data_IF_580720837977
#
_entry.id   IF_580720837977
#
_cell.length_a   1.000
_cell.length_b   1.000
_cell.length_c   1.000
_cell.angle_alpha   90.00
_cell.angle_beta   90.00
_cell.angle_gamma   90.00
#
_symmetry.space_group_name_H-M   'P 1'
#
loop_
_entity.id
_entity.type
_entity.pdbx_description
1 polymer ?
#
# COMPACT_ATOMS: atom_id res chain seq x y z
N UNK A 1 -28.09 -4.49 13.63
CA UNK A 1 -29.22 -5.17 13.11
C UNK A 1 -30.58 -4.00 13.34
N UNK A 2 -30.08 -2.85 13.67
CA UNK A 2 -31.79 -2.21 13.37
C UNK A 2 -32.01 -1.78 12.03
N UNK A 3 -31.30 -1.40 11.55
CA UNK A 3 -31.74 -1.58 10.07
C UNK A 3 -32.53 -3.12 9.51
N UNK A 4 -32.02 -4.27 10.15
CA UNK A 4 -33.25 -5.13 9.41
C UNK A 4 -34.45 -5.16 10.21
N UNK A 5 -34.37 -5.04 11.62
CA UNK A 5 -35.35 -4.74 12.87
C UNK A 5 -36.43 -3.69 11.38
N UNK A 6 -36.08 -2.91 11.17
CA UNK A 6 -36.89 -1.46 10.50
C UNK A 6 -37.70 -2.46 9.13
N UNK A 7 -36.51 -3.22 8.51
CA UNK A 7 -37.20 -3.70 7.12
C UNK A 7 -37.84 -4.42 7.52
N UNK A 8 -38.45 -5.47 8.63
CA UNK A 8 -39.34 -6.26 9.50
C UNK A 8 -40.85 -5.78 9.50
N UNK A 9 -40.54 -4.59 9.79
CA UNK A 9 -41.86 -3.82 10.66
C UNK A 9 -42.80 -3.34 9.88
N UNK A 10 -43.59 -3.13 9.85
CA UNK A 10 -45.45 -2.68 9.21
C UNK A 10 -44.44 -0.99 8.74
N UNK A 11 -44.88 -0.28 7.44
CA UNK A 11 -44.40 0.83 7.25
C UNK A 11 -45.12 2.24 8.50
N UNK A 12 -46.40 1.71 8.90
CA UNK A 12 -47.46 2.13 10.03
C UNK A 12 -46.70 1.94 11.70
N UNK A 13 -45.37 1.25 11.67
CA UNK A 13 -45.07 0.92 13.01
C UNK A 13 -44.49 2.17 13.26
N UNK A 14 -44.58 2.85 14.50
CA UNK A 14 -44.00 4.08 14.91
C UNK A 14 -42.60 3.91 15.08
N UNK A 15 -41.90 2.89 15.59
CA UNK A 15 -40.71 2.65 15.65
C UNK A 15 -40.07 2.32 14.70
N UNK A 16 -40.48 1.72 13.52
CA UNK A 16 -39.44 1.95 12.33
C UNK A 16 -39.02 3.57 11.49
N UNK A 17 -39.32 3.97 11.85
CA UNK A 17 -39.27 5.74 11.78
C UNK A 17 -37.81 5.83 12.31
N UNK A 18 -38.13 5.66 13.44
CA UNK A 18 -36.95 5.42 14.80
C UNK A 18 -35.68 5.06 14.91
N UNK A 19 -35.90 3.76 14.12
CA UNK A 19 -34.85 2.95 13.61
C UNK A 19 -34.00 3.22 12.61
N UNK A 20 -34.96 3.66 11.75
CA UNK A 20 -34.19 4.14 10.10
C UNK A 20 -33.20 5.86 10.50
N UNK A 21 -33.50 6.63 10.77
CA UNK A 21 -32.98 7.79 11.94
C UNK A 21 -31.93 7.56 12.33
N UNK A 22 -32.27 6.38 13.25
CA UNK A 22 -30.83 6.02 14.32
C UNK A 22 -29.45 5.26 13.11
N UNK A 23 -30.12 4.53 12.66
CA UNK A 23 -29.19 3.84 11.59
C UNK A 23 -28.31 5.00 10.85
N UNK A 24 -29.40 5.77 9.78
CA UNK A 24 -29.09 6.95 9.07
C UNK A 24 -28.12 7.96 9.86
N UNK A 25 -28.22 8.04 11.31
CA UNK A 25 -27.11 9.40 12.14
C UNK A 25 -26.31 8.29 12.41
N UNK A 26 -26.02 7.20 12.86
CA UNK A 26 -24.23 6.50 12.85
C UNK A 26 -23.79 6.09 11.57
N UNK A 27 -24.54 6.28 9.90
CA UNK A 27 -23.69 6.07 9.19
C UNK A 27 -23.45 7.36 8.64
N UNK A 28 -24.04 8.69 8.72
CA UNK A 28 -23.89 10.04 8.47
C UNK A 28 -22.67 10.40 9.93
N UNK A 29 -22.23 9.43 10.69
CA UNK A 29 -21.32 10.11 11.58
C UNK A 29 -20.46 9.39 10.98
N UNK A 30 -20.31 7.86 10.56
CA UNK A 30 -19.08 7.28 10.49
C UNK A 30 -18.65 7.85 9.03
N UNK A 31 -19.38 7.97 8.32
CA UNK A 31 -19.11 8.89 6.90
C UNK A 31 -18.77 10.15 6.93
N UNK A 32 -18.40 10.84 7.77
CA UNK A 32 -17.67 12.17 8.26
C UNK A 32 -18.75 13.25 8.99
N UNK A 33 -20.08 13.34 9.51
CA UNK A 33 -20.62 14.08 9.83
C UNK A 33 -20.68 14.00 11.75
N UNK A 34 -19.05 13.90 11.79
CA UNK A 34 -18.48 13.84 13.50
C UNK A 34 -18.27 14.80 13.68
N UNK A 35 -17.60 15.39 15.15
CA UNK A 35 -17.11 16.68 15.00
C UNK A 35 -15.55 16.16 14.26
N UNK A 36 -14.73 15.65 14.35
CA UNK A 36 -13.10 15.53 13.75
C UNK A 36 -13.33 15.70 12.43
N UNK A 37 -14.70 15.60 11.62
CA UNK A 37 -14.73 15.50 10.09
C UNK A 37 -14.29 14.54 9.44
N UNK A 38 -13.84 13.81 10.04
CA UNK A 38 -13.02 12.28 9.49
C UNK A 38 -14.33 11.33 8.74
N UNK A 39 -13.94 10.72 7.81
CA UNK A 39 -14.92 9.90 6.65
C UNK A 39 -13.94 8.28 7.41
N UNK A 40 -14.56 7.21 8.51
CA UNK A 40 -13.88 6.43 8.71
C UNK A 40 -13.89 5.02 7.92
N UNK A 41 -14.07 5.20 7.09
CA UNK A 41 -13.80 4.52 5.84
C UNK A 41 -13.02 4.77 4.46
N UNK A 42 -11.91 3.45 5.23
CA UNK A 42 -10.45 3.57 4.17
C UNK A 42 -10.87 4.31 2.41
N UNK A 43 -10.64 4.96 2.08
CA UNK A 43 -10.36 5.24 0.51
C UNK A 43 -11.72 5.92 0.33
N UNK A 44 -12.35 6.73 0.75
CA UNK A 44 -13.96 6.50 0.49
C UNK A 44 -14.45 8.22 0.17
N UNK A 45 -13.42 8.75 0.83
CA UNK A 45 -12.98 10.73 0.86
C UNK A 45 -11.81 10.64 1.15
N UNK A 46 -11.15 11.88 0.80
CA UNK A 46 -9.86 12.64 1.03
C UNK A 46 -9.25 12.73 2.62
N UNK A 47 -10.13 12.64 3.37
CA UNK A 47 -10.26 12.61 4.53
C UNK A 47 -10.06 11.20 5.38
N UNK A 48 -10.29 10.52 4.58
CA UNK A 48 -10.07 8.89 5.21
C UNK A 48 -9.02 8.81 5.90
N UNK A 49 -8.79 7.65 6.53
CA UNK A 49 -8.07 6.99 7.33
C UNK A 49 -6.68 6.74 6.10
N UNK A 50 -5.82 6.46 6.55
CA UNK A 50 -4.20 6.25 5.87
C UNK A 50 -3.77 5.38 5.72
N UNK A 51 -3.54 5.23 7.86
CA UNK A 51 -2.43 4.47 8.13
C UNK A 51 -2.96 3.22 8.99
N UNK A 52 -4.42 2.46 8.83
CA UNK A 52 -5.00 1.94 9.30
C UNK A 52 -3.85 0.42 9.98
N UNK A 53 -4.31 -0.14 10.82
CA UNK A 53 -3.60 -1.08 11.54
C UNK A 53 -3.83 -2.77 10.64
N UNK A 54 -3.26 -2.66 9.76
CA UNK A 54 -3.72 -3.65 8.29
C UNK A 54 -2.22 -4.07 7.50
N UNK A 55 -1.43 -5.32 8.44
CA UNK A 55 -0.50 -5.59 7.96
C UNK A 55 0.37 -5.93 6.54
N UNK A 56 -0.71 -6.59 5.78
CA UNK A 56 -0.35 -6.62 4.32
C UNK A 56 -0.73 -5.44 3.60
N UNK A 57 -1.43 -4.24 3.49
CA UNK A 57 -1.70 -3.09 3.46
C UNK A 57 -0.57 -1.95 3.53
N UNK A 58 -0.03 -1.59 5.15
CA UNK A 58 1.26 -1.39 5.68
C UNK A 58 1.79 -1.65 4.63
N UNK A 59 2.20 -2.79 4.20
CA UNK A 59 3.77 -3.62 4.01
C UNK A 59 5.01 -3.15 4.32
N UNK A 60 4.45 -2.71 6.03
CA UNK A 60 5.72 -2.15 7.06
C UNK A 60 6.57 -3.88 7.44
N UNK A 61 7.69 -3.62 7.16
CA UNK A 61 8.55 -5.11 6.75
C UNK A 61 8.92 -5.40 8.80
N UNK A 62 9.41 -4.61 9.60
CA UNK A 62 9.70 -4.91 10.75
C UNK A 62 8.81 -3.83 11.77
N UNK A 63 7.41 -4.16 12.62
CA UNK A 63 7.24 -3.34 13.75
C UNK A 63 8.02 -2.80 14.68
N UNK A 64 9.17 -3.38 15.16
CA UNK A 64 9.64 -3.07 15.90
C UNK A 64 11.03 -1.46 15.49
N UNK A 65 11.20 -1.93 13.91
CA UNK A 65 12.33 -1.09 13.70
C UNK A 65 12.47 0.61 12.78
N UNK A 66 10.93 0.28 12.80
CA UNK A 66 10.49 1.39 12.18
C UNK A 66 8.67 2.06 11.95
N UNK A 67 8.13 1.09 11.90
CA UNK A 67 6.81 1.66 11.22
C UNK A 67 6.68 2.19 10.46
N UNK A 68 7.71 2.11 9.00
CA UNK A 68 7.59 3.06 7.79
C UNK A 68 6.95 1.77 6.96
N UNK A 69 6.56 2.55 6.23
CA UNK A 69 6.00 3.82 5.54
C UNK A 69 4.78 4.46 6.75
N UNK A 70 5.21 5.65 6.89
CA UNK A 70 3.65 6.34 7.59
C UNK A 70 2.61 5.35 7.27
N UNK A 71 2.08 6.06 6.08
CA UNK A 71 0.89 5.36 5.31
C UNK A 71 0.96 4.09 5.04
N UNK A 72 -0.03 3.58 4.54
CA UNK A 72 -0.54 2.39 4.24
C UNK A 72 0.25 2.54 2.43
N UNK A 73 0.81 1.92 1.78
CA UNK A 73 1.39 1.45 0.22
C UNK A 73 -0.20 1.11 -0.36
N UNK A 74 -0.89 -0.03 0.18
CA UNK A 74 -2.24 -0.52 -0.01
C UNK A 74 -3.36 0.56 0.63
N UNK A 75 -4.17 1.25 -0.60
CA UNK A 75 -5.09 1.96 0.19
C UNK A 75 -6.29 0.61 0.26
N UNK A 76 -6.75 0.14 1.51
CA UNK A 76 -7.93 -1.01 1.57
C UNK A 76 -9.60 -0.48 1.49
N UNK A 77 -9.20 -0.22 0.65
CA UNK A 77 -10.62 0.05 0.11
C UNK A 77 -11.97 -0.53 0.64
N UNK A 78 -12.70 0.30 1.43
CA UNK A 78 -13.91 0.41 2.27
C UNK A 78 -13.73 -0.43 3.32
N UNK A 79 -12.72 -0.40 3.89
CA UNK A 79 -12.41 -1.00 5.11
C UNK A 79 -12.76 -0.09 6.26
N UNK A 80 -13.81 -0.30 7.27
CA UNK A 80 -13.80 0.56 8.27
C UNK A 80 -13.00 0.53 9.12
N UNK A 81 -12.17 1.82 9.96
CA UNK A 81 -11.17 1.97 10.41
C UNK A 81 -12.33 1.82 12.25
N UNK A 82 -11.29 1.18 13.55
CA UNK A 82 -11.69 1.34 14.72
C UNK A 82 -12.94 2.42 15.32
N UNK A 83 -12.20 3.66 14.37
CA UNK A 83 -12.92 5.17 14.93
C UNK A 83 -12.88 5.78 16.42
N UNK A 84 -13.14 6.69 16.64
CA UNK A 84 -12.64 7.38 17.40
C UNK A 84 -12.81 7.29 19.09
N UNK A 85 -12.16 8.25 20.03
CA UNK A 85 -12.31 7.93 21.22
C UNK A 85 -13.68 8.55 21.86
N UNK A 86 -14.19 8.12 23.12
CA UNK A 86 -15.45 8.63 23.53
C UNK A 86 -15.42 10.44 23.28
N UNK A 87 -14.75 10.96 23.36
CA UNK A 87 -15.22 12.29 22.92
C UNK A 87 -14.41 12.88 21.71
N UNK A 88 -14.86 11.95 20.96
CA UNK A 88 -15.09 12.27 19.23
C UNK A 88 -13.16 12.61 18.94
N UNK A 89 -12.14 12.14 19.41
CA UNK A 89 -11.21 12.11 19.06
C UNK A 89 -10.35 11.11 18.06
N UNK A 90 -10.14 11.53 17.34
CA UNK A 90 -9.38 10.49 16.54
C UNK A 90 -7.89 10.93 15.76
N UNK A 91 -6.89 9.88 15.65
CA UNK A 91 -5.79 9.77 15.53
C UNK A 91 -5.38 8.87 14.32
N UNK A 92 -5.18 9.19 13.16
CA UNK A 92 -4.68 8.58 12.04
C UNK A 92 -2.50 8.19 12.39
N UNK A 93 -3.35 6.89 13.34
CA UNK A 93 -1.63 6.60 13.62
C UNK A 93 -1.81 4.63 13.62
N UNK A 94 -0.82 3.64 12.34
CA UNK A 94 -0.72 2.62 12.81
C UNK A 94 -0.81 1.77 14.06
N UNK A 95 -0.30 2.37 14.88
CA UNK A 95 0.17 2.00 16.38
C UNK A 95 -0.90 1.94 16.77
N UNK A 96 -1.75 2.96 16.90
CA UNK A 96 -3.38 3.12 17.15
C UNK A 96 -4.37 2.23 17.13
N UNK A 97 -3.75 1.23 17.33
CA UNK A 97 -4.50 -0.45 17.23
C UNK A 97 -6.70 -0.19 17.65
N UNK A 98 -6.57 1.08 18.86
CA UNK A 98 -7.79 1.13 19.00
C UNK A 98 -8.49 2.31 18.03
N UNK A 99 -7.89 2.81 17.46
CA UNK A 99 -8.63 3.69 16.21
C UNK A 99 -8.24 3.43 14.87
N UNK A 100 -7.18 2.55 14.61
CA UNK A 100 -6.92 2.15 13.16
C UNK A 100 -7.24 0.35 13.08
N UNK A 101 -7.25 0.02 13.83
CA UNK A 101 -7.79 -1.46 13.68
C UNK A 101 -8.48 -1.47 12.40
N UNK A 102 -8.91 -2.35 11.91
CA UNK A 102 -9.51 -3.18 11.08
C UNK A 102 -9.89 -4.37 11.44
N UNK A 103 -11.77 -4.71 11.00
CA UNK A 103 -12.20 -5.99 11.05
C UNK A 103 -13.08 -6.96 10.42
N UNK A 104 -13.09 -8.12 9.97
CA UNK A 104 -14.34 -8.44 9.06
C UNK A 104 -15.54 -7.96 9.93
N UNK A 105 -15.39 -8.40 11.49
CA UNK A 105 -16.70 -7.88 11.58
C UNK A 105 -17.13 -6.86 12.04
N UNK A 106 -16.11 -5.37 11.53
CA UNK A 106 -16.69 -3.91 11.66
C UNK A 106 -17.52 -3.96 10.15
N UNK A 107 -16.63 -3.97 9.31
CA UNK A 107 -17.57 -4.65 8.25
C UNK A 107 -18.79 -4.98 7.78
N UNK A 108 -18.73 -6.10 8.80
CA UNK A 108 -20.23 -6.89 8.33
C UNK A 108 -21.49 -6.26 8.91
N UNK A 109 -21.08 -5.41 10.25
CA UNK A 109 -22.92 -4.55 10.61
C UNK A 109 -22.93 -3.59 9.67
N UNK A 110 -21.56 -3.03 9.73
CA UNK A 110 -21.65 -1.53 8.45
C UNK A 110 -22.16 -2.21 6.92
N UNK A 111 -21.95 -3.08 6.32
CA UNK A 111 -22.74 -3.33 4.71
C UNK A 111 -23.62 -3.40 4.81
N UNK A 112 -24.55 -4.28 6.29
CA UNK A 112 -25.94 -4.40 6.39
C UNK A 112 -26.58 -2.67 6.53
N UNK A 113 -25.90 -2.29 7.53
CA UNK A 113 -26.42 -0.61 7.49
C UNK A 113 -26.54 0.06 6.17
N UNK A 114 -25.70 0.27 5.65
CA UNK A 114 -25.29 0.76 4.12
C UNK A 114 -26.86 0.21 3.13
N UNK A 115 -26.77 -1.43 2.98
CA UNK A 115 -27.99 -2.02 1.83
C UNK A 115 -29.25 -1.34 2.52
N UNK A 116 -29.56 -1.38 4.06
CA UNK A 116 -30.50 -0.78 4.80
C UNK A 116 -30.86 0.61 4.38
N UNK A 117 -29.91 1.58 4.63
CA UNK A 117 -30.39 2.64 3.91
C UNK A 117 -30.82 2.63 2.57
N UNK A 118 -30.25 1.94 1.77
CA UNK A 118 -30.30 2.21 -0.18
C UNK A 118 -31.72 1.63 -0.44
N UNK A 119 -32.03 0.66 0.76
CA UNK A 119 -33.35 -0.34 0.40
C UNK A 119 -34.51 0.90 0.88
N UNK A 120 -34.23 1.80 1.50
CA UNK A 120 -35.17 2.58 2.45
C UNK A 120 -35.32 4.05 1.53
N UNK A 121 -34.17 3.80 0.70
CA UNK A 121 -34.53 4.79 -0.85
C UNK A 121 -33.29 6.37 0.34
N UNK A 122 -32.71 5.89 0.60
CA UNK A 122 -31.78 6.90 1.82
C UNK A 122 -30.37 6.89 1.49
N UNK A 123 -30.26 5.86 0.39
CA UNK A 123 -28.99 5.73 -0.70
C UNK A 123 -28.94 7.28 -1.43
N UNK A 124 -27.17 7.21 -1.09
CA UNK A 124 -26.91 8.95 -1.82
C UNK A 124 -26.47 7.98 -2.76
N UNK A 125 -26.27 8.14 -4.30
CA UNK A 125 -25.55 8.11 -5.34
C UNK A 125 -23.86 8.63 -5.56
N UNK A 126 -23.14 8.00 -5.44
CA UNK A 126 -21.91 8.80 -6.06
C UNK A 126 -22.06 9.10 -6.87
N UNK A 127 -21.55 10.37 -7.08
CA UNK A 127 -21.45 11.35 -8.52
C UNK A 127 -20.06 11.72 -8.73
N UNK A 128 -19.67 11.89 -9.90
CA UNK A 128 -18.70 12.42 -10.52
C UNK A 128 -17.12 10.92 -10.50
N UNK A 129 -15.45 11.61 -10.10
CA UNK A 129 -14.96 11.14 -10.15
C UNK A 129 -15.12 9.62 -9.12
N UNK A 130 -15.98 9.74 -8.25
CA UNK A 130 -15.96 8.29 -7.64
C UNK A 130 -16.21 7.34 -8.30
N UNK A 131 -16.99 7.34 -9.23
CA UNK A 131 -17.50 6.17 -9.83
C UNK A 131 -16.23 6.23 -10.90
N UNK A 132 -15.33 7.02 -11.29
CA UNK A 132 -13.99 6.74 -11.32
C UNK A 132 -12.90 5.70 -11.10
N UNK A 133 -13.26 4.31 -11.51
CA UNK A 133 -12.11 2.72 -10.77
C UNK A 133 -10.70 3.71 -11.14
N UNK A 134 -10.51 5.18 -11.41
CA UNK A 134 -8.87 5.24 -12.02
C UNK A 134 -8.39 5.64 -10.26
N UNK A 135 -9.35 5.07 -9.24
CA UNK A 135 -8.74 5.22 -7.60
C UNK A 135 -8.56 3.27 -7.03
N UNK A 136 -9.22 2.57 -7.98
CA UNK A 136 -8.83 1.18 -7.57
C UNK A 136 -7.60 0.76 -8.00
N UNK A 137 -7.59 -0.20 -6.83
CA UNK A 137 -6.14 -0.58 -6.99
C UNK A 137 -6.01 -1.84 -8.84
N UNK A 138 -4.76 -1.80 -8.78
CA UNK A 138 -3.77 -0.95 -8.85
C UNK A 138 -4.28 0.51 -9.53
N UNK A 139 -3.88 1.55 -8.61
CA UNK A 139 -4.17 2.88 -9.37
C UNK A 139 -3.38 3.43 -10.70
N UNK A 140 -4.04 3.67 -11.82
CA UNK A 140 -3.43 4.16 -12.98
C UNK A 140 -1.93 4.56 -12.92
N UNK A 141 -0.83 4.41 -12.94
CA UNK A 141 0.72 4.61 -12.60
C UNK A 141 0.83 5.85 -13.40
N UNK A 142 1.08 6.64 -12.04
CA UNK A 142 1.51 7.92 -12.23
C UNK A 142 2.97 7.46 -12.66
N UNK A 143 3.74 8.63 -13.84
CA UNK A 143 5.01 8.14 -14.48
C UNK A 143 6.03 8.09 -13.37
N UNK A 144 6.25 7.27 -12.96
CA UNK A 144 6.91 7.30 -11.20
C UNK A 144 9.26 7.42 -12.04
N UNK A 145 9.71 7.52 -11.33
CA UNK A 145 11.30 7.97 -11.27
C UNK A 145 11.56 6.64 -10.26
N UNK A 146 12.50 5.38 -11.02
CA UNK A 146 13.34 5.06 -10.45
C UNK A 146 14.94 5.59 -10.77
N UNK A 147 15.81 5.61 -9.76
CA UNK A 147 17.07 5.94 -10.21
C UNK A 147 18.01 4.97 -9.97
N UNK A 148 18.90 4.32 -10.86
CA UNK A 148 19.54 3.48 -10.41
C UNK A 148 20.95 3.70 -10.77
N UNK A 149 22.35 3.47 -10.28
CA UNK A 149 23.63 3.36 -10.73
C UNK A 149 24.24 2.68 -10.33
N UNK A 150 24.92 1.92 -11.06
CA UNK A 150 26.04 0.41 -10.63
C UNK A 150 27.48 0.88 -11.72
N UNK A 151 28.17 0.43 -10.36
CA UNK A 151 29.84 0.40 -10.60
C UNK A 151 30.27 -0.70 -9.98
N UNK A 152 31.65 -0.97 -9.50
CA UNK A 152 32.66 -2.22 -9.70
C UNK A 152 32.16 -2.63 -7.85
N UNK A 153 31.73 -1.72 -7.17
CA UNK A 153 31.56 -1.86 -5.33
C UNK A 153 29.94 -1.99 -5.47
N UNK A 154 29.21 -2.15 -6.29
CA UNK A 154 27.51 -1.82 -5.60
C UNK A 154 26.67 -1.20 -7.11
N UNK A 155 25.16 -1.13 -6.41
CA UNK A 155 24.49 -0.47 -6.89
C UNK A 155 23.81 0.11 -6.21
N UNK A 156 22.78 1.48 -6.39
CA UNK A 156 21.90 2.32 -5.25
C UNK A 156 20.92 2.38 -5.84
N UNK A 157 19.81 2.00 -5.49
CA UNK A 157 18.58 2.47 -6.19
C UNK A 157 17.94 3.37 -5.15
N UNK A 158 17.18 4.59 -5.96
CA UNK A 158 15.80 5.45 -5.50
C UNK A 158 14.72 5.43 -6.09
N UNK A 159 13.83 5.41 -5.27
CA UNK A 159 12.50 6.42 -5.85
C UNK A 159 12.40 7.61 -5.54
N UNK A 160 11.48 8.06 -6.33
CA UNK A 160 11.09 9.87 -6.62
C UNK A 160 9.85 9.77 -6.94
N UNK A 161 8.84 10.85 -6.99
CA UNK A 161 7.50 10.80 -7.44
C UNK A 161 6.62 10.55 -6.40
N UNK A 162 7.11 9.94 -5.21
CA UNK A 162 6.32 9.59 -4.41
C UNK A 162 5.96 7.62 -4.29
N UNK A 163 6.61 7.36 -5.18
CA UNK A 163 6.56 5.88 -5.46
C UNK A 163 6.96 5.39 -4.46
N UNK A 164 6.55 4.46 -3.01
CA UNK A 164 6.74 3.88 -2.17
C UNK A 164 6.86 2.19 -2.45
N UNK A 165 7.76 1.94 -2.34
CA UNK A 165 8.29 0.70 -2.56
C UNK A 165 8.67 -0.14 -1.39
N UNK A 166 7.31 -0.90 -1.14
CA UNK A 166 7.70 -1.64 0.24
C UNK A 166 9.12 -2.99 0.34
N UNK A 167 8.94 -3.71 -0.74
CA UNK A 167 9.54 -4.53 -1.21
C UNK A 167 10.07 -4.35 -2.84
N UNK A 168 11.26 -4.73 -2.97
CA UNK A 168 11.98 -4.33 -4.76
C UNK A 168 13.12 -5.36 -4.79
N UNK A 169 13.14 -5.73 -6.72
CA UNK A 169 13.66 -6.44 -6.77
C UNK A 169 14.47 -5.64 -8.50
N UNK A 170 15.66 -5.37 -8.12
CA UNK A 170 16.51 -4.98 -9.73
C UNK A 170 17.18 -6.12 -10.74
N UNK A 171 16.35 -6.14 -11.78
CA UNK A 171 16.55 -6.97 -12.59
C UNK A 171 17.98 -6.70 -13.45
N UNK A 172 18.73 -7.31 -14.26
CA UNK A 172 20.19 -6.86 -15.04
C UNK A 172 20.67 -7.76 -15.22
N UNK A 173 21.45 -7.06 -16.33
CA UNK A 173 22.51 -8.28 -17.33
C UNK A 173 23.83 -7.34 -16.94
N UNK A 174 24.94 -8.08 -16.84
CA UNK A 174 26.29 -7.74 -16.84
C UNK A 174 27.25 -8.69 -17.77
N UNK A 175 28.46 -7.40 -18.09
CA UNK A 175 29.40 -8.28 -18.93
C UNK A 175 29.95 -9.06 -18.42
N UNK A 176 30.22 -8.81 -16.91
CA UNK A 176 30.97 -9.71 -15.98
C UNK A 176 30.66 -10.42 -14.90
N UNK A 177 30.93 -11.17 -14.42
CA UNK A 177 30.40 -12.13 -12.90
C UNK A 177 30.45 -10.77 -11.69
N UNK A 178 29.28 -11.07 -10.80
CA UNK A 178 29.26 -11.09 -9.70
C UNK A 178 29.84 -11.86 -8.65
N UNK A 179 31.09 -12.12 -7.90
CA UNK A 179 31.07 -12.81 -6.74
C UNK A 179 30.55 -13.22 -5.50
N UNK A 180 30.08 -11.88 -5.26
CA UNK A 180 29.49 -11.95 -3.76
C UNK A 180 28.49 -10.69 -3.95
N UNK A 181 27.16 -10.81 -3.31
CA UNK A 181 26.58 -9.88 -3.25
C UNK A 181 25.74 -9.68 -1.86
N UNK A 182 26.02 -8.56 -0.93
CA UNK A 182 26.03 -8.18 0.15
C UNK A 182 24.93 -6.67 0.57
N UNK A 183 24.29 -7.17 1.42
CA UNK A 183 23.41 -5.84 1.97
C UNK A 183 22.08 -5.81 1.16
N UNK A 184 21.41 -6.74 0.21
CA UNK A 184 20.00 -7.47 -0.35
C UNK A 184 20.34 -9.07 -0.30
N UNK A 185 19.22 -8.99 -1.04
CA UNK A 185 19.06 -10.62 -1.05
C UNK A 185 19.11 -11.04 -2.73
N UNK A 186 20.46 -12.01 -3.45
CA UNK A 186 20.14 -12.19 -4.51
C UNK A 186 19.48 -13.40 -4.88
N UNK A 187 18.64 -13.04 -5.59
CA UNK A 187 17.38 -14.00 -6.23
C UNK A 187 17.73 -14.59 -7.26
N UNK A 188 18.63 -14.46 -8.53
CA UNK A 188 19.32 -15.03 -8.99
C UNK A 188 20.27 -14.80 -8.78
N UNK A 189 21.44 -15.26 -9.56
CA UNK A 189 23.16 -15.30 -9.27
C UNK A 189 23.76 -15.96 -10.46
N UNK A 190 22.88 -15.56 -12.06
CA UNK A 190 23.44 -16.32 -12.96
C UNK A 190 24.36 -15.79 -14.22
N UNK A 191 25.70 -15.69 -13.91
CA UNK A 191 25.78 -15.03 -15.28
C UNK A 191 25.22 -14.82 -16.46
N UNK A 192 25.12 -14.13 -17.88
CA UNK A 192 24.94 -12.58 -17.29
C UNK A 192 24.09 -12.15 -16.72
N UNK A 193 22.68 -13.05 -16.43
CA UNK A 193 21.66 -12.70 -15.71
C UNK A 193 21.40 -12.54 -14.22
N UNK A 194 21.27 -11.31 -13.32
CA UNK A 194 20.81 -11.14 -11.84
C UNK A 194 19.79 -10.47 -11.78
N UNK A 195 19.49 -11.16 -10.75
CA UNK A 195 17.52 -10.52 -9.95
C UNK A 195 18.19 -10.37 -8.05
N UNK A 196 18.46 -8.66 -7.64
CA UNK A 196 18.52 -8.57 -6.78
C UNK A 196 17.61 -7.96 -5.96
N UNK A 197 17.04 -8.34 -4.92
CA UNK A 197 16.20 -8.28 -3.80
C UNK A 197 16.43 -7.27 -2.54
N UNK A 198 15.45 -6.48 -1.85
CA UNK A 198 16.07 -6.02 -0.50
C UNK A 198 15.48 -7.07 0.30
N UNK A 199 16.20 -6.56 1.63
CA UNK A 199 15.90 -7.43 2.78
C UNK A 199 15.49 -6.72 3.31
N UNK A 200 14.51 -7.49 4.75
CA UNK A 200 14.13 -6.61 5.95
C UNK A 200 15.02 -5.42 6.36
N UNK A 201 16.00 -5.59 6.02
CA UNK A 201 16.98 -4.83 6.93
C UNK A 201 17.73 -3.53 5.32
N UNK A 202 17.87 -3.65 4.39
CA UNK A 202 17.72 -2.80 3.40
C UNK A 202 16.27 -2.32 2.99
N UNK A 203 16.04 -1.08 3.42
CA UNK A 203 14.76 -0.73 3.28
C UNK A 203 14.11 -0.12 2.35
N UNK A 204 12.67 -0.03 2.76
CA UNK A 204 11.81 0.16 1.23
C UNK A 204 12.14 1.86 0.62
N UNK A 205 11.69 1.77 -0.16
CA UNK A 205 11.79 2.93 -1.55
C UNK A 205 10.78 3.74 -0.79
N UNK A 206 10.99 5.36 -0.68
CA UNK A 206 10.45 6.14 0.24
C UNK A 206 9.86 7.08 -0.96
N UNK A 207 9.89 7.18 -1.96
CA UNK A 207 8.93 7.89 -3.47
C UNK A 207 10.10 9.51 -2.75
N UNK A 208 10.86 9.87 -2.19
CA UNK A 208 11.38 10.41 -1.70
C UNK A 208 13.23 11.05 -2.39
N UNK A 209 13.76 10.02 -2.80
CA UNK A 209 14.98 9.95 -3.81
C UNK A 209 15.93 9.68 -3.08
N UNK A 210 15.67 8.78 -1.59
CA UNK A 210 16.80 8.46 -0.56
C UNK A 210 17.17 6.88 -1.51
N UNK A 211 18.81 7.37 -1.66
CA UNK A 211 19.30 5.67 -2.20
C UNK A 211 19.52 4.37 -1.11
N UNK A 212 18.97 3.19 -1.72
CA UNK A 212 19.18 2.00 -0.81
C UNK A 212 20.34 1.52 -1.52
N UNK A 213 21.38 0.55 -0.79
CA UNK A 213 22.29 0.18 -1.15
C UNK A 213 22.46 -1.35 -1.20
N UNK A 214 22.78 -1.87 -2.53
CA UNK A 214 23.41 -3.30 -2.98
C UNK A 214 25.30 -3.27 -3.03
N UNK A 215 25.69 -4.57 -2.43
CA UNK A 215 27.03 -3.93 -2.63
C UNK A 215 27.65 -5.22 -3.24
N UNK A 216 28.46 -4.93 -4.26
CA UNK A 216 29.07 -6.64 -4.66
C UNK A 216 30.93 -6.60 -4.78
N UNK A 217 30.85 -7.84 -4.83
CA UNK A 217 32.05 -8.15 -5.27
C UNK A 217 32.36 -8.48 -6.66
N UNK A 218 33.15 -7.60 -7.57
CA UNK A 218 33.59 -7.48 -9.21
C UNK A 218 35.05 -7.29 -9.22
N UNK A 219 35.32 -8.47 -9.53
CA UNK A 219 37.36 -8.67 -10.13
C UNK A 219 37.61 -8.19 -11.37
N UNK A 220 36.38 -8.08 -11.90
CA UNK A 220 37.08 -7.72 -13.37
C UNK A 220 36.70 -6.65 -13.56
N UNK A 221 37.94 -5.76 -13.97
CA UNK A 221 38.09 -4.73 -14.59
C UNK A 221 37.55 -4.37 -15.64
N UNK A 222 37.04 -4.71 -16.86
CA UNK A 222 36.10 -5.14 -17.90
C UNK A 222 34.74 -4.69 -17.73
N UNK A 223 34.41 -4.15 -16.08
CA UNK A 223 33.05 -4.01 -16.22
C UNK A 223 32.61 -2.59 -16.69
N UNK A 224 31.45 -3.03 -17.64
CA UNK A 224 30.36 -1.83 -17.95
C UNK A 224 29.08 -1.70 -17.68
N UNK A 225 28.35 -1.05 -16.76
CA UNK A 225 27.57 -0.86 -15.90
C UNK A 225 26.04 -1.15 -16.90
N UNK A 226 25.24 -1.98 -16.45
CA UNK A 226 23.83 -2.08 -17.74
C UNK A 226 23.42 -0.85 -17.75
N UNK A 227 22.94 -0.83 -18.98
CA UNK A 227 22.17 0.63 -19.38
C UNK A 227 20.63 0.43 -19.70
N UNK A 228 20.28 -1.00 -19.26
CA UNK A 228 18.66 -1.15 -19.11
C UNK A 228 18.97 -1.98 -18.10
N UNK A 229 17.35 -1.60 -16.94
CA UNK A 229 17.33 -2.52 -15.65
C UNK A 229 15.94 -2.84 -15.67
N UNK A 230 14.83 -4.14 -15.29
CA UNK A 230 14.11 -3.96 -14.80
C UNK A 230 13.64 -4.22 -13.58
N UNK A 231 12.65 -3.03 -12.88
CA UNK A 231 12.74 -2.93 -11.49
C UNK A 231 11.20 -3.56 -11.27
N UNK A 232 10.78 -4.64 -10.21
CA UNK A 232 9.93 -5.10 -9.54
C UNK A 232 10.12 -4.13 -8.11
N UNK A 233 8.52 -3.60 -8.42
CA UNK A 233 8.05 -2.42 -7.00
C UNK A 233 6.66 -3.94 -6.28
N UNK A 234 6.89 -3.25 -5.44
CA UNK A 234 6.26 -4.71 -4.38
C UNK A 234 5.78 -5.85 -5.03
N UNK A 235 4.96 -6.44 -4.49
CA UNK A 235 4.78 -8.13 -5.08
C UNK A 235 5.71 -9.42 -4.57
N UNK A 236 6.52 -8.84 -3.71
CA UNK A 236 7.61 -10.00 -2.73
C UNK A 236 7.83 -9.31 -1.74
N UNK A 237 7.80 -10.48 -0.44
CA UNK A 237 8.04 -10.49 0.67
C UNK A 237 9.57 -10.59 1.07
N UNK A 238 10.17 -9.27 1.51
CA UNK A 238 11.77 -9.36 2.03
C UNK A 238 12.35 -10.03 3.12
N UNK A 239 12.71 -11.39 2.93
CA UNK A 239 12.82 -12.05 3.39
C UNK A 239 13.97 -11.54 4.77
N UNK A 240 13.81 -11.94 5.87
CA UNK A 240 14.97 -11.20 6.94
C UNK A 240 15.97 -12.25 6.52
N UNK A 241 17.14 -11.79 7.15
CA UNK A 241 18.13 -12.23 6.33
C UNK A 241 18.72 -13.30 7.21
N UNK A 242 17.90 -14.28 7.63
CA UNK A 242 17.89 -15.87 8.05
C UNK A 242 17.00 -16.43 7.47
N UNK A 243 15.92 -15.96 6.64
CA UNK A 243 14.95 -17.26 5.89
C UNK A 243 15.09 -17.27 4.75
N UNK A 244 14.87 -18.65 4.63
CA UNK A 244 14.60 -19.08 2.75
C UNK A 244 14.07 -18.30 2.39
N UNK A 245 13.91 -17.47 1.13
CA UNK A 245 13.22 -16.83 0.19
C UNK A 245 12.15 -17.99 -0.06
N UNK A 246 10.65 -17.67 0.21
CA UNK A 246 10.14 -18.63 -0.16
C UNK A 246 8.54 -18.36 -1.24
N UNK A 247 9.00 -16.93 -1.56
CA UNK A 247 7.83 -16.39 -2.09
C UNK A 247 8.92 -16.04 -3.75
N UNK A 248 8.84 -16.05 -5.08
CA UNK A 248 8.82 -15.53 -6.22
C UNK A 248 8.92 -13.97 -6.27
N UNK A 249 9.64 -12.77 -7.07
CA UNK A 249 9.36 -11.62 -7.06
C UNK A 249 8.96 -11.79 -8.03
N UNK A 250 7.09 -12.09 -8.26
CA UNK A 250 6.73 -12.41 -9.69
C UNK A 250 5.47 -11.06 -10.27
N UNK A 251 4.83 -10.72 -8.90
CA UNK A 251 3.11 -10.35 -8.71
C UNK A 251 3.75 -8.79 -8.40
N UNK A 252 4.59 -8.22 -8.28
CA UNK A 252 4.87 -6.77 -8.09
C UNK A 252 4.51 -5.71 -9.77
N UNK A 253 4.55 -4.87 -9.61
CA UNK A 253 4.54 -3.77 -10.73
C UNK A 253 5.88 -3.89 -11.66
N UNK A 254 5.86 -4.23 -12.79
CA UNK A 254 7.05 -3.86 -13.16
C UNK A 254 7.21 -2.57 -13.75
N UNK A 255 9.01 -2.15 -13.70
CA UNK A 255 8.87 -0.84 -14.69
C UNK A 255 10.23 -1.70 -15.26
N UNK A 256 10.37 -0.74 -16.82
CA UNK A 256 11.78 -0.48 -17.65
C UNK A 256 12.10 1.03 -17.59
N UNK A 257 13.56 0.60 -16.63
CA UNK A 257 14.73 1.66 -16.08
C UNK A 257 15.70 1.59 -17.48
N UNK A 258 15.72 2.84 -18.25
CA UNK A 258 17.04 3.22 -18.83
C UNK A 258 18.02 4.01 -18.10
N UNK A 259 19.25 3.78 -18.39
CA UNK A 259 20.54 4.76 -18.09
C UNK A 259 20.14 4.84 -16.97
N UNK A 260 20.68 6.25 -16.08
CA UNK A 260 20.82 6.36 -14.63
C UNK A 260 19.09 6.07 -14.07
N UNK A 261 17.99 6.06 -14.70
CA UNK A 261 16.80 6.41 -14.94
C UNK A 261 16.16 7.61 -14.93
N UNK A 262 15.41 7.99 -14.00
CA UNK A 262 14.42 9.13 -14.22
C UNK A 262 13.18 9.38 -14.41
N UNK A 263 12.43 9.92 -14.49
CA UNK A 263 10.87 10.20 -15.14
C UNK A 263 10.79 9.80 -16.52
N UNK A 264 11.73 10.64 -16.96
CA UNK A 264 11.91 10.48 -19.02
C UNK A 264 11.98 8.93 -19.24
N UNK A 265 13.18 7.92 -18.16
CA UNK A 265 13.44 7.16 -18.60
C UNK A 265 12.89 6.14 -18.13
N UNK A 266 11.68 5.78 -16.94
CA UNK A 266 11.22 4.92 -16.44
C UNK A 266 10.01 4.89 -17.16
N UNK A 267 9.29 3.47 -17.61
CA UNK A 267 8.47 3.20 -18.25
C UNK A 267 7.78 1.58 -17.51
N UNK A 268 6.68 1.82 -16.83
CA UNK A 268 6.08 0.40 -16.72
C UNK A 268 5.58 -0.51 -17.98
N UNK A 269 5.75 -1.63 -17.64
CA UNK A 269 5.96 -3.18 -18.33
C UNK A 269 4.62 -3.47 -18.19
#
# INVERSE_FOLDING_TARGET
MLAIFASLLPESDSKRQTYIDYVKSQIDYILGDNPAGVNYVVGAEANSPKAVHHRAASAVFDPRLAMKPKDNIFTLWGALAGGPGYNDEYTDDRNNYQMNEVGLDYNAGFTMCLAGLVHFGLGVKDTGDILNFDRAYPPKEQTPDFNITMNTMGMEISSGSGMVCSAWCVTFTLNVKIEAIYGCTPYLQEHPKYIVCNTRDNHYLDGEGTPQKANFIINDKSFVAPTEYEVLCDGFHAADNQGTPIYKPEFGKRYKVTGAGGPENTSPL
#
